data_IF_283327035649
#
_entry.id   IF_283327035649
#
_cell.length_a   1.000
_cell.length_b   1.000
_cell.length_c   1.000
_cell.angle_alpha   90.00
_cell.angle_beta   90.00
_cell.angle_gamma   90.00
#
_symmetry.space_group_name_H-M   'P 1'
#
loop_
_entity.id
_entity.type
_entity.pdbx_description
1 polymer ?
#
# COMPACT_ATOMS: atom_id res chain seq x y z
N UNK A 1 -13.88 -3.04 3.85
CA UNK A 1 -15.07 -2.34 4.31
C UNK A 1 -15.38 -2.27 5.73
N UNK A 2 -16.16 -2.03 5.86
CA UNK A 2 -16.53 -1.93 7.56
C UNK A 2 -16.68 -2.96 8.17
N UNK A 3 -17.01 -3.81 7.30
CA UNK A 3 -16.65 -5.44 7.40
C UNK A 3 -15.17 -5.98 8.61
N UNK A 4 -14.73 -5.80 7.73
CA UNK A 4 -13.15 -6.26 8.18
C UNK A 4 -12.71 -5.31 9.48
N UNK A 5 -13.08 -4.11 9.95
CA UNK A 5 -12.72 -3.89 10.88
C UNK A 5 -13.71 -4.31 12.13
N UNK A 6 -14.44 -5.13 12.05
CA UNK A 6 -15.26 -6.01 12.90
C UNK A 6 -14.73 -7.36 13.20
N UNK A 7 -13.97 -7.58 12.37
CA UNK A 7 -12.82 -8.85 12.72
C UNK A 7 -12.31 -9.00 13.13
N UNK A 8 -12.82 -9.69 14.51
CA UNK A 8 -11.84 -9.86 15.99
C UNK A 8 -10.71 -9.26 15.80
N UNK A 9 -10.51 -9.56 17.49
CA UNK A 9 -9.28 -8.75 17.77
C UNK A 9 -7.82 -9.19 17.51
N UNK A 10 -8.03 -10.11 17.18
CA UNK A 10 -6.52 -10.84 16.65
C UNK A 10 -5.88 -9.96 15.53
N UNK A 11 -6.65 -9.21 14.55
CA UNK A 11 -6.42 -8.37 13.44
C UNK A 11 -5.75 -6.78 14.00
N UNK A 12 -4.57 -6.82 14.19
CA UNK A 12 -3.61 -5.87 14.51
C UNK A 12 -3.68 -4.75 13.46
N UNK A 13 -2.86 -4.60 12.09
CA UNK A 13 -2.94 -4.26 11.13
C UNK A 13 -3.76 -4.38 9.98
N UNK A 14 -4.56 -3.29 9.56
CA UNK A 14 -5.82 -3.70 8.07
C UNK A 14 -5.36 -2.56 7.17
N UNK A 15 -5.23 -2.78 5.99
CA UNK A 15 -5.25 -2.24 4.59
C UNK A 15 -6.04 -2.66 3.85
N UNK A 16 -6.53 -1.69 3.64
CA UNK A 16 -8.17 -1.34 2.98
C UNK A 16 -7.66 -1.03 1.22
N UNK A 17 -7.91 -1.57 0.42
CA UNK A 17 -8.00 -1.48 -1.02
C UNK A 17 -9.45 -0.17 -1.25
N UNK A 18 -8.60 0.79 -2.07
CA UNK A 18 -10.30 1.60 -2.13
C UNK A 18 -10.35 2.00 -4.30
N UNK A 19 -9.43 1.13 -4.59
CA UNK A 19 -9.44 1.27 -6.11
C UNK A 19 -8.35 2.49 -6.47
N UNK A 20 -8.96 3.43 -7.43
CA UNK A 20 -8.23 4.57 -7.83
C UNK A 20 -8.02 5.67 -6.52
N UNK A 21 -8.62 5.49 -5.74
CA UNK A 21 -9.09 6.43 -4.36
C UNK A 21 -7.50 5.90 -3.30
N UNK A 22 -6.64 4.95 -3.79
CA UNK A 22 -5.45 4.79 -3.06
C UNK A 22 -5.84 3.54 -2.14
N UNK A 23 -4.89 3.48 -0.70
CA UNK A 23 -5.90 2.95 0.39
C UNK A 23 -5.95 3.58 1.58
N UNK A 24 -6.44 2.54 2.61
CA UNK A 24 -6.84 3.45 3.85
C UNK A 24 -6.50 2.52 4.74
N UNK A 25 -5.33 3.05 6.23
CA UNK A 25 -4.69 1.83 6.76
C UNK A 25 -4.73 2.14 8.13
N UNK A 26 -5.23 1.41 8.80
CA UNK A 26 -5.47 1.28 10.31
C UNK A 26 -4.78 0.38 11.33
N UNK A 27 -3.96 0.77 12.32
CA UNK A 27 -2.87 0.63 12.94
C UNK A 27 -3.63 0.06 14.49
N UNK A 28 -4.22 -0.95 14.85
CA UNK A 28 -4.67 -1.16 16.08
C UNK A 28 -4.23 -2.03 17.11
N UNK A 29 -3.05 -1.57 17.07
CA UNK A 29 -1.87 -2.87 17.56
C UNK A 29 -2.17 -1.93 19.24
N UNK A 30 -2.73 -0.77 19.48
CA UNK A 30 -3.17 -0.49 20.62
C UNK A 30 -4.55 -0.82 21.38
N UNK A 31 -4.19 -1.35 22.64
CA UNK A 31 -5.79 -2.40 23.28
C UNK A 31 -6.45 -1.23 23.49
N UNK A 32 -6.80 0.03 23.71
CA UNK A 32 -7.43 1.53 23.80
C UNK A 32 -7.93 1.49 21.83
N UNK A 33 -9.50 1.24 21.95
CA UNK A 33 -9.82 1.46 20.86
C UNK A 33 -9.90 3.21 20.53
N UNK A 34 -9.74 4.05 21.44
CA UNK A 34 -9.77 5.25 21.07
C UNK A 34 -7.68 5.40 20.73
N UNK A 35 -7.07 4.96 21.00
CA UNK A 35 -6.06 4.95 20.32
C UNK A 35 -5.67 4.51 19.01
N UNK A 36 -6.44 3.85 18.48
CA UNK A 36 -6.14 3.15 17.17
C UNK A 36 -5.84 4.43 15.90
N UNK A 37 -5.11 4.41 15.11
CA UNK A 37 -4.44 5.08 14.36
C UNK A 37 -4.88 4.70 12.77
N UNK A 38 -5.51 5.53 12.15
CA UNK A 38 -5.67 5.53 10.63
C UNK A 38 -5.21 6.71 9.75
N UNK A 39 -4.90 6.19 8.75
CA UNK A 39 -4.81 7.36 7.76
C UNK A 39 -5.11 6.73 6.15
N UNK A 40 -4.86 7.54 5.17
CA UNK A 40 -4.78 7.24 3.85
C UNK A 40 -4.00 7.34 2.98
N UNK A 41 -4.24 6.69 1.73
CA UNK A 41 -2.35 7.22 0.97
C UNK A 41 -3.94 7.60 -0.48
N UNK A 42 -2.92 8.80 -1.25
CA UNK A 42 -3.64 8.76 -2.65
C UNK A 42 -2.77 7.53 -3.55
N UNK A 43 -3.34 6.97 -4.47
CA UNK A 43 -2.71 5.97 -5.74
C UNK A 43 -1.17 6.78 -5.93
N UNK A 44 -0.37 6.37 -6.23
CA UNK A 44 1.03 6.66 -6.68
C UNK A 44 0.75 6.59 -8.09
N UNK A 45 0.25 5.67 -8.93
CA UNK A 45 0.03 5.44 -10.47
C UNK A 45 0.11 6.50 -10.90
N UNK A 46 0.50 6.83 -12.34
CA UNK A 46 0.58 8.04 -13.17
C UNK A 46 -0.28 7.89 -14.09
N UNK A 47 -0.02 6.31 -15.11
CA UNK A 47 -0.74 5.86 -15.88
C UNK A 47 -1.11 4.37 -15.63
N UNK A 48 -2.83 4.59 -15.46
CA UNK A 48 -3.47 2.80 -15.23
C UNK A 48 -3.35 2.62 -16.60
N UNK A 49 -2.81 1.16 -17.03
CA UNK A 49 -2.68 0.18 -18.11
C UNK A 49 -3.77 -0.41 -17.76
N UNK A 50 -3.42 -1.46 -16.32
CA UNK A 50 -4.47 -2.30 -16.63
C UNK A 50 -4.35 -2.62 -14.77
N UNK A 51 -5.18 -2.41 -14.10
CA UNK A 51 -5.50 -2.52 -12.58
C UNK A 51 -5.23 -4.28 -11.95
N UNK A 52 -5.03 -5.02 -12.89
CA UNK A 52 -5.10 -6.38 -12.54
C UNK A 52 -3.67 -6.65 -11.87
N UNK A 53 -3.98 -7.49 -10.93
CA UNK A 53 -2.39 -7.72 -10.05
C UNK A 53 -2.04 -6.49 -9.21
N UNK A 54 -2.94 -5.54 -9.31
CA UNK A 54 -2.43 -4.63 -7.86
C UNK A 54 -2.30 -5.24 -6.69
N UNK A 55 -3.56 -5.90 -6.53
CA UNK A 55 -4.32 -6.33 -5.19
C UNK A 55 -3.05 -6.81 -4.89
N UNK A 56 -2.42 -7.98 -5.16
CA UNK A 56 -1.30 -9.06 -5.07
C UNK A 56 -0.22 -8.36 -4.85
N UNK A 57 0.34 -7.64 -6.13
CA UNK A 57 1.30 -5.98 -5.81
C UNK A 57 1.36 -6.00 -4.03
N UNK A 58 0.28 -5.29 -3.85
CA UNK A 58 0.52 -4.30 -2.49
C UNK A 58 0.15 -5.41 -1.06
N UNK A 59 -0.32 -6.31 -1.92
CA UNK A 59 -0.40 -7.46 -0.31
C UNK A 59 1.12 -8.08 -0.06
N UNK A 60 2.24 -8.26 -1.31
CA UNK A 60 3.17 -9.16 -1.47
C UNK A 60 3.91 -8.00 -0.03
N UNK A 61 4.42 -7.16 -1.30
CA UNK A 61 5.18 -6.22 -0.68
C UNK A 61 5.15 -5.27 0.43
N UNK A 62 3.72 -4.99 0.94
CA UNK A 62 3.44 -4.73 2.27
C UNK A 62 3.72 -5.55 2.98
N UNK A 63 3.40 -7.28 2.92
CA UNK A 63 3.44 -8.32 4.04
C UNK A 63 5.19 -7.85 4.30
N UNK A 64 5.92 -7.91 3.14
CA UNK A 64 7.51 -7.62 3.13
C UNK A 64 8.11 -6.79 3.97
N UNK A 65 7.24 -5.98 4.42
CA UNK A 65 7.85 -4.11 4.77
C UNK A 65 7.43 -4.06 6.36
N UNK A 66 6.25 -5.19 6.08
CA UNK A 66 5.72 -5.38 7.95
C UNK A 66 6.76 -5.92 8.28
N UNK A 67 7.41 -7.42 8.17
CA UNK A 67 8.20 -8.07 8.40
C UNK A 67 9.39 -7.43 9.02
N UNK A 68 9.77 -6.53 7.85
CA UNK A 68 11.90 -6.05 8.27
C UNK A 68 11.00 -4.60 8.99
N UNK A 69 9.90 -3.85 8.76
CA UNK A 69 10.11 -3.20 9.72
C UNK A 69 9.03 -2.49 10.84
N UNK A 70 8.58 -3.36 10.87
CA UNK A 70 7.27 -3.62 11.78
C UNK A 70 6.42 -1.77 12.27
N UNK A 71 6.79 -1.56 10.98
CA UNK A 71 5.84 -0.18 10.98
C UNK A 71 4.78 -0.21 9.80
N UNK A 72 3.47 -0.05 10.02
CA UNK A 72 2.36 -0.30 8.86
C UNK A 72 2.22 1.13 8.07
N UNK A 73 3.21 2.35 8.19
CA UNK A 73 2.76 3.46 7.59
C UNK A 73 4.03 3.03 6.31
N UNK A 74 5.61 2.52 6.56
CA UNK A 74 6.21 1.79 5.71
C UNK A 74 5.97 1.50 5.00
N UNK A 75 4.83 -0.30 5.29
CA UNK A 75 4.61 -1.36 4.77
C UNK A 75 3.48 -0.26 3.54
N UNK A 76 2.36 0.27 4.50
CA UNK A 76 1.24 0.94 3.50
C UNK A 76 2.09 1.28 2.04
N UNK A 77 3.48 2.29 2.52
CA UNK A 77 4.03 3.41 1.04
C UNK A 77 4.53 2.56 0.29
N UNK A 78 5.32 1.17 1.19
CA UNK A 78 5.87 0.71 -0.10
C UNK A 78 4.99 -0.28 -1.15
N UNK A 79 3.45 -1.17 -0.39
CA UNK A 79 3.22 -1.17 -1.02
C UNK A 79 2.19 -0.78 -2.14
N UNK A 80 1.65 0.18 -1.23
CA UNK A 80 1.30 1.35 -2.48
C UNK A 80 2.36 1.45 -4.02
N UNK A 81 3.37 2.25 -3.68
CA UNK A 81 4.33 1.91 -4.64
C UNK A 81 4.02 0.60 -5.62
N UNK A 82 4.42 -0.36 -5.02
CA UNK A 82 3.98 -1.85 -5.68
C UNK A 82 2.72 -1.95 -6.82
N UNK A 83 1.75 -1.76 -5.35
CA UNK A 83 0.47 -1.43 -6.60
C UNK A 83 0.51 -0.30 -7.88
N UNK A 84 1.41 0.80 -7.36
CA UNK A 84 0.98 1.32 -8.70
C UNK A 84 1.89 1.11 -9.90
N UNK A 85 2.81 0.58 -9.38
CA UNK A 85 4.04 -0.03 -10.50
C UNK A 85 3.47 -1.63 -11.70
N UNK A 86 2.56 -2.19 -10.64
CA UNK A 86 1.39 -3.09 -11.45
C UNK A 86 0.33 -2.53 -12.07
N UNK A 87 -0.58 -1.31 -11.88
CA UNK A 87 -1.42 -0.76 -12.59
C UNK A 87 -0.70 -0.32 -13.91
N UNK A 88 0.70 -0.07 -13.51
CA UNK A 88 1.21 0.81 -15.06
C UNK A 88 1.55 -0.24 -16.01
N UNK A 89 1.62 -1.61 -15.36
CA UNK A 89 2.44 -2.26 -16.49
C UNK A 89 1.07 -3.15 -17.32
N UNK A 90 0.93 -3.78 -18.10
CA UNK A 90 0.20 -4.00 -19.41
C UNK A 90 0.40 -6.33 -18.85
N UNK A 91 -1.08 -6.18 -18.65
CA UNK A 91 -1.29 -7.81 -18.26
C UNK A 91 -0.31 -8.61 -17.24
N UNK A 92 0.26 -9.82 -16.97
CA UNK A 92 0.42 -10.72 -15.70
C UNK A 92 2.34 -10.25 -15.89
N UNK A 93 2.10 -9.06 -16.11
CA UNK A 93 4.01 -8.67 -16.10
C UNK A 93 4.30 -8.45 -14.06
N UNK A 94 5.12 -9.48 -13.89
CA UNK A 94 5.15 -9.30 -12.27
C UNK A 94 6.15 -8.13 -12.23
N UNK A 95 5.46 -7.73 -10.44
CA UNK A 95 6.26 -6.23 -10.33
C UNK A 95 7.44 -6.86 -9.73
N UNK A 96 8.73 -6.22 -9.83
CA UNK A 96 10.25 -6.27 -9.62
C UNK A 96 10.61 -5.46 -8.47
N UNK A 97 11.34 -5.95 -7.33
CA UNK A 97 12.01 -4.65 -6.55
C UNK A 97 12.37 -3.51 -7.13
N UNK A 98 13.25 -3.74 -8.58
CA UNK A 98 13.31 -2.66 -8.80
C UNK A 98 12.66 -1.43 -9.47
N UNK A 99 11.53 -2.19 -10.26
CA UNK A 99 10.07 -1.52 -10.44
C UNK A 99 9.91 -0.58 -9.57
N UNK A 100 9.64 -0.92 -8.57
CA UNK A 100 9.40 -0.63 -6.67
C UNK A 100 10.64 0.71 -6.34
N UNK A 101 12.23 0.77 -6.51
CA UNK A 101 13.04 1.88 -6.21
C UNK A 101 13.01 2.67 -7.55
N UNK A 102 12.69 2.35 -8.74
CA UNK A 102 12.65 3.39 -9.48
C UNK A 102 11.17 4.30 -10.27
N UNK A 103 10.17 3.37 -9.54
CA UNK A 103 8.67 4.36 -8.88
C UNK A 103 9.14 5.37 -7.97
N UNK A 104 9.83 4.83 -6.33
CA UNK A 104 10.32 5.62 -5.66
C UNK A 104 11.44 7.00 -6.11
N UNK A 105 12.62 6.60 -6.57
CA UNK A 105 13.27 7.75 -7.68
C UNK A 105 12.65 8.38 -7.80
N UNK A 106 11.22 7.84 -9.08
CA UNK A 106 10.46 9.23 -9.76
C UNK A 106 9.92 9.83 -9.09
N UNK A 107 8.92 9.58 -8.31
CA UNK A 107 8.78 10.38 -7.06
C UNK A 107 9.24 11.25 -6.58
N UNK A 108 10.55 10.80 -5.62
CA UNK A 108 11.19 11.69 -5.09
C UNK A 108 11.83 12.85 -5.85
N UNK A 109 12.19 12.59 -7.22
CA UNK A 109 12.73 13.80 -8.55
C UNK A 109 11.49 14.55 -8.66
N UNK A 110 9.86 13.88 -8.67
CA UNK A 110 8.79 15.04 -8.95
C UNK A 110 8.69 16.01 -7.92
N UNK A 111 8.93 15.38 -6.35
CA UNK A 111 8.68 16.38 -5.13
C UNK A 111 9.95 17.31 -4.75
N UNK A 112 11.29 17.14 -5.27
CA UNK A 112 12.45 18.19 -5.54
C UNK A 112 12.02 19.10 -6.77
N UNK A 113 11.37 18.99 -7.79
CA UNK A 113 10.96 19.87 -8.47
C UNK A 113 10.17 21.05 -7.88
N UNK A 114 9.28 21.13 -7.14
CA UNK A 114 8.86 21.37 -6.71
C UNK A 114 9.06 22.50 -5.01
#
# INVERSE_FOLDING_TARGET
SVALLNIGVAVKNIILKLGSKGIFSVDRTNKDFEKHQGFSLDSFAENIVDPVGSGDALLSYSTLAMLSTSNLLAASIIGSFAAACACEKDGNTTVTPNDVVNKINFIQKKLKLI
#
